data_IF_511681543516
#
_entry.id   IF_511681543516
#
_cell.length_a   1.000
_cell.length_b   1.000
_cell.length_c   1.000
_cell.angle_alpha   90.00
_cell.angle_beta   90.00
_cell.angle_gamma   90.00
#
_symmetry.space_group_name_H-M   'P 1'
#
loop_
_entity.id
_entity.type
_entity.pdbx_description
1 polymer ?
#
# COMPACT_ATOMS: atom_id res chain seq x y z
N UNK A 1 -15.41 -13.74 32.95
CA UNK A 1 -15.66 -13.38 31.80
C UNK A 1 -15.23 -14.37 30.63
N UNK A 2 -15.83 -15.18 30.05
CA UNK A 2 -14.90 -15.86 28.93
C UNK A 2 -14.36 -15.19 28.09
N UNK A 3 -13.24 -15.17 27.69
CA UNK A 3 -12.27 -14.58 27.06
C UNK A 3 -12.83 -14.21 25.20
N UNK A 4 -13.78 -15.39 24.85
CA UNK A 4 -15.04 -14.81 24.09
C UNK A 4 -16.05 -13.92 23.96
N UNK A 5 -16.23 -14.17 25.38
CA UNK A 5 -17.83 -13.19 25.81
C UNK A 5 -16.65 -11.84 25.49
N UNK A 6 -15.53 -11.26 26.13
CA UNK A 6 -14.90 -10.03 25.91
C UNK A 6 -14.77 -9.63 24.65
N UNK A 7 -14.66 -10.91 23.94
CA UNK A 7 -14.19 -10.34 22.35
C UNK A 7 -15.22 -9.94 21.29
N UNK A 8 -16.41 -10.60 21.61
CA UNK A 8 -17.92 -10.43 21.14
C UNK A 8 -18.36 -8.78 21.77
N UNK A 9 -18.31 -8.90 22.73
CA UNK A 9 -18.04 -6.98 23.29
C UNK A 9 -17.33 -6.39 22.37
N UNK A 10 -16.04 -6.11 22.44
CA UNK A 10 -14.97 -5.36 21.34
C UNK A 10 -15.93 -5.72 20.26
N UNK A 11 -15.68 -6.42 19.55
CA UNK A 11 -16.64 -6.45 18.52
C UNK A 11 -18.09 -5.69 17.91
N UNK A 12 -18.60 -5.83 18.68
CA UNK A 12 -19.69 -4.99 19.12
C UNK A 12 -19.71 -3.35 18.76
N UNK A 13 -18.41 -2.94 19.82
CA UNK A 13 -18.47 -1.90 20.47
C UNK A 13 -17.66 -1.14 18.62
N UNK A 14 -16.89 -2.12 18.29
CA UNK A 14 -16.37 -1.55 16.73
C UNK A 14 -17.17 -1.22 15.62
N UNK A 15 -18.24 -2.23 15.71
CA UNK A 15 -19.02 -1.95 14.64
C UNK A 15 -19.89 -1.01 14.56
N UNK A 16 -20.31 -0.67 15.82
CA UNK A 16 -21.30 0.88 16.59
C UNK A 16 -20.02 1.78 16.34
N UNK A 17 -19.20 1.79 16.06
CA UNK A 17 -17.93 3.04 15.63
C UNK A 17 -17.89 3.41 13.90
N UNK A 18 -18.10 1.92 13.60
CA UNK A 18 -18.10 1.89 11.95
C UNK A 18 -19.02 3.27 11.17
N UNK A 19 -18.23 4.31 10.69
CA UNK A 19 -19.07 5.25 10.08
C UNK A 19 -19.13 5.22 8.59
N UNK A 20 -18.11 4.67 7.83
CA UNK A 20 -17.99 4.81 6.55
C UNK A 20 -18.39 3.52 5.91
N UNK A 21 -19.17 3.64 5.04
CA UNK A 21 -19.86 2.86 4.05
C UNK A 21 -19.15 2.75 2.26
N UNK A 22 -18.30 3.29 1.97
CA UNK A 22 -17.49 3.50 0.99
C UNK A 22 -17.05 2.49 0.98
N UNK A 23 -17.32 1.57 -0.28
CA UNK A 23 -16.35 -0.10 -0.70
C UNK A 23 -15.01 0.48 -1.62
N UNK A 24 -14.01 -0.21 -0.63
CA UNK A 24 -12.75 0.22 -1.73
C UNK A 24 -12.49 -0.84 -2.32
N UNK A 25 -11.70 -0.32 -3.50
CA UNK A 25 -11.08 -1.11 -4.68
C UNK A 25 -11.25 -2.76 -4.46
N UNK A 26 -10.31 -2.63 -3.43
CA UNK A 26 -10.58 -4.45 -3.13
C UNK A 26 -11.29 -4.99 -2.89
N UNK A 27 -12.31 -4.94 -2.97
CA UNK A 27 -13.72 -5.74 -2.59
C UNK A 27 -13.93 -6.75 -3.94
N UNK A 28 -13.79 -6.20 -5.16
CA UNK A 28 -13.67 -6.20 -6.49
C UNK A 28 -12.59 -7.42 -6.60
N UNK A 29 -11.65 -7.57 -6.14
CA UNK A 29 -10.04 -7.80 -6.33
C UNK A 29 -10.42 -9.56 -5.16
N UNK A 30 -10.51 -9.53 -3.93
CA UNK A 30 -10.00 -10.48 -3.28
C UNK A 30 -11.57 -11.81 -3.41
N UNK A 31 -10.79 -13.06 -3.71
CA UNK A 31 -11.36 -14.26 -4.02
C UNK A 31 -12.08 -14.49 -2.48
N UNK A 32 -13.28 -14.47 -1.94
CA UNK A 32 -14.09 -14.55 -0.52
C UNK A 32 -14.22 -15.64 -0.38
N UNK A 33 -14.26 -16.93 -1.29
CA UNK A 33 -14.44 -18.12 -1.52
C UNK A 33 -12.96 -19.15 -0.77
N UNK A 34 -12.20 -18.48 -0.94
CA UNK A 34 -10.97 -18.56 0.29
C UNK A 34 -10.89 -18.69 1.56
N UNK A 35 -10.55 -20.23 1.94
CA UNK A 35 -10.53 -20.44 3.50
C UNK A 35 -9.55 -19.68 4.24
N UNK A 36 -8.06 -19.19 3.89
CA UNK A 36 -7.36 -18.10 4.51
C UNK A 36 -7.10 -17.04 3.29
N UNK A 37 -7.60 -15.46 3.80
CA UNK A 37 -7.45 -14.56 3.26
C UNK A 37 -6.53 -13.61 4.43
N UNK A 38 -5.34 -13.17 3.72
CA UNK A 38 -4.50 -11.98 4.25
C UNK A 38 -4.57 -11.02 3.70
N UNK A 39 -5.00 -9.83 4.26
CA UNK A 39 -5.29 -8.42 4.10
C UNK A 39 -3.57 -7.75 4.58
N UNK A 40 -3.41 -7.14 3.94
CA UNK A 40 -1.65 -6.59 3.98
C UNK A 40 -1.50 -5.20 3.42
N UNK A 41 -0.92 -4.42 4.09
CA UNK A 41 -0.98 -2.96 3.25
C UNK A 41 -0.04 -2.09 4.66
N UNK A 42 0.13 -0.71 4.00
CA UNK A 42 0.45 0.26 5.10
C UNK A 42 -0.20 0.69 5.92
N UNK A 43 0.56 1.38 7.16
CA UNK A 43 -0.41 1.74 8.40
C UNK A 43 -1.35 2.74 7.78
N UNK A 44 -2.70 2.70 8.06
CA UNK A 44 -3.33 3.76 7.72
C UNK A 44 -4.13 3.74 6.17
N UNK A 45 -4.32 2.78 5.55
CA UNK A 45 -5.20 2.53 4.17
C UNK A 45 -6.50 1.91 4.86
N UNK A 46 -6.56 2.02 5.65
CA UNK A 46 -8.43 1.75 5.65
C UNK A 46 -8.50 0.08 5.90
N UNK A 47 -7.01 -1.11 6.39
CA UNK A 47 -7.36 -2.35 6.58
C UNK A 47 -8.88 -2.78 7.51
N UNK A 48 -8.08 -1.80 8.91
CA UNK A 48 -9.73 -2.12 10.14
C UNK A 48 -10.91 -2.34 9.39
N UNK A 49 -10.95 -0.54 9.04
CA UNK A 49 -12.46 -0.28 8.21
C UNK A 49 -13.22 -1.13 7.18
N UNK A 50 -11.92 -1.99 6.38
CA UNK A 50 -12.44 -2.90 5.57
C UNK A 50 -12.69 -4.13 5.80
N UNK A 51 -12.22 -4.55 7.29
CA UNK A 51 -12.24 -5.78 7.37
C UNK A 51 -13.79 -5.64 8.36
N UNK A 52 -13.73 -5.12 8.67
CA UNK A 52 -15.70 -4.35 9.83
C UNK A 52 -16.63 -4.49 8.85
N UNK A 53 -16.46 -3.30 7.94
CA UNK A 53 -17.27 -3.32 6.66
C UNK A 53 -18.15 -4.55 6.43
N UNK A 54 -16.64 -5.58 5.61
CA UNK A 54 -16.99 -7.05 5.46
C UNK A 54 -17.50 -7.87 6.36
N UNK A 55 -17.08 -7.81 7.64
CA UNK A 55 -18.06 -8.21 9.31
C UNK A 55 -19.38 -7.87 8.73
N UNK A 56 -19.83 -6.59 9.04
CA UNK A 56 -21.33 -5.70 9.29
C UNK A 56 -21.93 -6.48 7.71
N UNK A 57 -21.49 -6.57 6.64
CA UNK A 57 -22.27 -7.05 5.54
C UNK A 57 -22.58 -8.58 5.18
N UNK A 58 -21.73 -9.25 5.59
CA UNK A 58 -21.45 -10.73 5.56
C UNK A 58 -23.09 -11.34 5.95
N UNK A 59 -23.52 -12.57 4.99
CA UNK A 59 -24.68 -12.97 5.26
C UNK A 59 -24.81 -13.44 6.74
N UNK A 60 -24.09 -14.52 7.08
CA UNK A 60 -24.05 -14.80 8.39
C UNK A 60 -24.42 -14.09 9.48
N UNK A 61 -25.08 -14.84 10.53
CA UNK A 61 -25.51 -14.04 11.87
C UNK A 61 -24.35 -13.64 12.86
N UNK A 62 -24.54 -12.78 13.65
CA UNK A 62 -23.49 -12.34 14.51
C UNK A 62 -22.71 -13.40 15.51
N UNK A 63 -23.88 -14.30 16.00
CA UNK A 63 -23.31 -15.56 16.12
C UNK A 63 -22.01 -16.45 15.58
N UNK A 64 -22.44 -16.12 14.88
CA UNK A 64 -21.49 -17.15 14.16
C UNK A 64 -20.55 -16.39 13.36
N UNK A 65 -19.94 -15.23 13.79
CA UNK A 65 -18.60 -14.04 13.20
C UNK A 65 -18.26 -14.06 14.61
N UNK A 66 -16.72 -13.72 14.46
CA UNK A 66 -15.86 -13.34 15.46
C UNK A 66 -14.93 -12.04 14.77
N UNK A 67 -14.85 -11.09 15.17
CA UNK A 67 -13.68 -10.22 14.68
C UNK A 67 -12.64 -9.55 16.27
N UNK A 68 -11.70 -10.06 16.28
CA UNK A 68 -11.17 -9.06 16.88
C UNK A 68 -9.50 -8.77 16.52
N UNK A 69 -9.21 -7.46 17.07
CA UNK A 69 -7.35 -7.25 17.13
C UNK A 69 -6.46 -7.77 17.99
N UNK A 70 -5.33 -8.30 17.31
CA UNK A 70 -4.48 -9.24 18.37
C UNK A 70 -3.68 -8.20 18.87
N UNK A 71 -3.99 -6.92 19.39
CA UNK A 71 -3.05 -5.84 20.09
C UNK A 71 -4.11 -5.69 21.22
N UNK A 72 -5.64 -6.17 20.86
CA UNK A 72 -6.22 -5.36 21.75
C UNK A 72 -6.18 -6.23 23.44
N UNK A 73 -5.94 -7.21 23.36
CA UNK A 73 -6.22 -8.04 24.28
C UNK A 73 -4.26 -9.44 24.43
N UNK A 74 -4.21 -9.68 25.65
CA UNK A 74 -2.99 -10.08 25.83
C UNK A 74 -3.83 -11.80 25.58
N UNK A 75 -3.25 -12.00 24.51
CA UNK A 75 -3.98 -13.72 23.62
C UNK A 75 -3.53 -14.45 24.45
N UNK A 76 -3.17 -16.03 25.00
CA UNK A 76 -2.92 -16.95 25.62
C UNK A 76 -2.51 -18.13 24.55
N UNK A 77 -3.56 -18.05 23.39
CA UNK A 77 -3.72 -18.69 22.21
C UNK A 77 -4.53 -18.59 21.84
N UNK A 78 -4.33 -17.81 19.74
CA UNK A 78 -5.07 -17.90 18.72
C UNK A 78 -6.43 -19.01 18.69
N UNK A 79 -5.45 -20.37 18.82
CA UNK A 79 -6.01 -21.53 18.22
C UNK A 79 -6.89 -21.56 18.89
N UNK A 80 -7.49 -21.93 20.57
CA UNK A 80 -7.74 -21.91 21.81
C UNK A 80 -8.76 -21.06 21.40
N UNK A 81 -9.08 -19.89 21.20
CA UNK A 81 -9.86 -18.79 21.14
C UNK A 81 -10.48 -19.29 19.51
N UNK A 82 -10.33 -19.90 18.33
CA UNK A 82 -10.60 -20.03 17.34
C UNK A 82 -11.26 -21.59 17.64
N UNK A 83 -10.69 -22.07 18.26
CA UNK A 83 -11.38 -23.75 19.16
C UNK A 83 -12.84 -23.52 19.49
N UNK A 84 -12.34 -22.44 20.61
CA UNK A 84 -14.10 -22.46 21.54
C UNK A 84 -15.28 -21.71 20.53
N UNK A 85 -14.64 -20.65 19.84
CA UNK A 85 -15.48 -20.38 18.64
C UNK A 85 -16.27 -21.12 17.58
N UNK A 86 -14.97 -21.93 17.03
CA UNK A 86 -16.08 -23.06 16.23
C UNK A 86 -16.32 -23.96 17.18
N UNK A 87 -16.41 -24.62 18.19
CA UNK A 87 -17.14 -25.18 18.67
C UNK A 87 -18.39 -24.75 19.05
N UNK A 88 -18.59 -23.31 19.15
CA UNK A 88 -20.18 -22.94 19.74
C UNK A 88 -21.02 -22.73 18.66
N UNK A 89 -20.11 -23.51 16.95
CA UNK A 89 -20.73 -23.05 15.89
C UNK A 89 -20.34 -21.66 14.58
N UNK A 90 -19.03 -21.10 15.43
CA UNK A 90 -18.66 -20.26 14.57
C UNK A 90 -17.95 -20.83 13.53
N UNK A 91 -18.32 -19.67 12.04
CA UNK A 91 -17.91 -20.34 10.82
C UNK A 91 -16.80 -18.56 10.29
N UNK A 92 -16.70 -17.47 10.57
CA UNK A 92 -16.11 -16.45 10.21
C UNK A 92 -15.11 -16.45 11.25
N UNK A 93 -14.44 -15.93 11.15
CA UNK A 93 -13.09 -15.29 12.23
C UNK A 93 -11.95 -14.56 11.26
N UNK A 94 -12.04 -13.15 12.14
CA UNK A 94 -11.73 -11.86 11.46
C UNK A 94 -10.41 -11.63 12.60
N UNK A 95 -9.00 -11.43 12.03
CA UNK A 95 -8.05 -11.14 13.17
C UNK A 95 -7.45 -10.11 12.78
N UNK A 96 -7.33 -8.99 13.33
CA UNK A 96 -6.71 -7.68 12.60
C UNK A 96 -5.28 -7.74 13.53
N UNK A 97 -4.64 -6.84 12.99
CA UNK A 97 -3.02 -6.36 13.21
C UNK A 97 -2.41 -8.08 13.92
N UNK A 98 -2.35 -8.68 12.67
CA UNK A 98 -1.78 -10.37 13.39
C UNK A 98 -0.68 -10.51 13.49
N UNK A 99 0.16 -9.76 12.99
CA UNK A 99 1.38 -9.21 13.45
C UNK A 99 2.09 -8.86 14.83
N UNK A 100 1.36 -8.48 16.12
CA UNK A 100 1.43 -8.21 17.05
C UNK A 100 1.27 -9.55 18.17
N UNK A 101 0.80 -10.31 17.67
CA UNK A 101 0.64 -12.11 18.11
C UNK A 101 1.86 -12.60 17.57
N UNK A 102 3.16 -12.99 18.64
CA UNK A 102 4.08 -13.50 17.80
C UNK A 102 3.76 -15.14 17.79
N UNK A 103 4.63 -15.82 16.65
CA UNK A 103 4.03 -17.05 16.49
C UNK A 103 2.66 -17.20 15.74
N UNK A 104 1.82 -16.17 15.44
CA UNK A 104 0.96 -16.29 14.72
C UNK A 104 0.57 -16.84 13.25
N UNK A 105 1.66 -17.37 12.62
CA UNK A 105 1.87 -18.65 11.28
C UNK A 105 1.63 -19.91 11.85
N UNK A 106 2.13 -20.34 13.07
CA UNK A 106 2.07 -21.33 13.27
C UNK A 106 0.62 -21.76 13.90
N UNK A 107 0.24 -21.05 14.71
CA UNK A 107 -1.20 -20.72 14.87
C UNK A 107 -2.34 -20.67 13.84
N UNK A 108 -2.54 -19.80 12.72
CA UNK A 108 -2.81 -20.08 11.54
C UNK A 108 -3.14 -21.14 10.72
N UNK A 109 -1.68 -21.50 11.02
CA UNK A 109 -1.68 -23.10 9.91
C UNK A 109 -2.47 -24.42 10.88
N UNK A 110 -2.12 -24.38 12.45
CA UNK A 110 -3.34 -24.76 13.10
C UNK A 110 -4.51 -24.80 12.68
N UNK A 111 -5.05 -23.54 12.59
CA UNK A 111 -6.72 -23.17 12.60
C UNK A 111 -7.25 -23.25 11.43
N UNK A 112 -6.33 -23.12 9.94
CA UNK A 112 -6.39 -23.70 8.72
C UNK A 112 -6.63 -25.29 8.52
N UNK A 113 -5.61 -26.26 8.79
CA UNK A 113 -5.79 -27.25 9.00
C UNK A 113 -6.95 -27.98 9.74
N UNK A 114 -7.31 -27.57 11.22
CA UNK A 114 -7.69 -28.12 12.25
C UNK A 114 -9.24 -27.99 11.93
N UNK A 115 -9.88 -26.81 11.90
CA UNK A 115 -10.92 -26.06 11.72
C UNK A 115 -11.47 -25.86 10.52
N UNK A 116 -13.36 -26.11 10.47
CA UNK A 116 -13.78 -25.67 9.29
C UNK A 116 -14.29 -24.21 9.38
N UNK A 117 -13.25 -23.14 9.65
CA UNK A 117 -13.77 -21.56 9.50
C UNK A 117 -13.14 -21.23 8.93
N UNK A 118 -13.59 -19.86 8.03
CA UNK A 118 -13.21 -19.11 7.14
C UNK A 118 -12.49 -18.21 8.09
N UNK A 119 -11.07 -17.75 7.54
CA UNK A 119 -10.15 -16.79 8.28
C UNK A 119 -9.47 -16.05 7.43
N UNK A 120 -9.79 -14.36 7.88
CA UNK A 120 -9.50 -13.11 7.33
C UNK A 120 -8.83 -12.65 8.45
N UNK A 121 -7.28 -12.27 8.17
CA UNK A 121 -6.47 -11.53 8.89
C UNK A 121 -6.10 -10.42 8.33
N UNK A 122 -5.90 -9.39 8.77
CA UNK A 122 -4.96 -8.07 8.34
C UNK A 122 -3.33 -7.84 9.23
N UNK A 123 -2.62 -6.96 8.67
CA UNK A 123 -1.15 -7.07 8.99
C UNK A 123 -0.69 -5.93 8.55
N UNK A 124 0.50 -5.24 8.30
CA UNK A 124 1.61 -4.62 8.21
C UNK A 124 2.15 -5.12 6.70
N UNK A 125 2.27 -4.13 6.03
CA UNK A 125 2.86 -4.61 4.85
C UNK A 125 4.64 -5.04 4.84
N UNK A 126 4.83 -4.89 6.00
CA UNK A 126 6.39 -5.18 6.25
C UNK A 126 6.46 -7.12 6.74
N UNK A 127 5.25 -7.82 7.12
CA UNK A 127 4.94 -8.82 7.20
C UNK A 127 5.49 -9.72 5.76
N UNK A 128 6.35 -10.30 5.89
CA UNK A 128 6.73 -11.39 5.00
C UNK A 128 5.89 -12.86 5.56
N UNK A 129 5.01 -13.25 5.09
CA UNK A 129 5.15 -14.45 5.11
C UNK A 129 5.78 -15.19 4.26
N UNK A 130 6.89 -14.98 4.97
CA UNK A 130 8.32 -16.02 4.15
C UNK A 130 8.07 -17.45 3.98
N UNK A 131 8.19 -17.85 2.65
CA UNK A 131 7.74 -19.36 2.44
C UNK A 131 8.59 -20.50 3.43
N UNK A 132 9.67 -19.67 4.24
CA UNK A 132 10.60 -20.55 5.07
C UNK A 132 9.88 -21.18 6.09
N UNK A 133 8.89 -20.02 7.28
CA UNK A 133 8.62 -20.56 8.39
C UNK A 133 7.47 -20.78 8.69
N UNK A 134 6.96 -21.62 7.90
CA UNK A 134 4.87 -22.06 8.38
C UNK A 134 4.00 -22.65 7.41
N UNK A 135 4.88 -22.53 6.13
CA UNK A 135 3.60 -23.65 5.08
C UNK A 135 2.15 -23.03 4.87
N UNK A 136 2.31 -22.03 5.41
CA UNK A 136 1.33 -20.73 4.53
C UNK A 136 0.95 -20.47 4.04
N UNK A 137 1.88 -20.27 3.07
CA UNK A 137 1.99 -20.53 1.30
C UNK A 137 1.05 -20.77 0.49
N UNK A 138 0.45 -22.63 1.15
CA UNK A 138 -0.14 -23.50 0.47
C UNK A 138 -1.92 -23.19 0.70
N UNK A 139 -1.78 -22.28 1.93
CA UNK A 139 -3.27 -22.13 2.03
C UNK A 139 -4.03 -20.35 2.49
N UNK A 140 -3.09 -20.04 2.83
CA UNK A 140 -3.19 -18.87 2.41
C UNK A 140 -3.13 -17.65 1.28
N UNK A 141 -3.91 -17.02 0.73
CA UNK A 141 -4.08 -15.98 -0.08
C UNK A 141 -4.02 -14.58 0.32
N UNK A 142 -2.76 -13.57 -0.42
CA UNK A 142 -2.46 -12.38 0.56
C UNK A 142 -2.65 -11.44 -0.59
N UNK A 143 -3.77 -10.59 -0.49
CA UNK A 143 -3.82 -9.32 -0.98
C UNK A 143 -3.32 -8.03 -0.47
N UNK A 144 -3.25 -7.30 -1.50
CA UNK A 144 -1.85 -5.53 -1.18
C UNK A 144 -3.56 -4.89 -1.29
N UNK A 145 -3.50 -4.09 0.19
CA UNK A 145 -4.38 -2.89 0.13
C UNK A 145 -3.19 -1.85 -0.03
N UNK A 146 -3.68 -0.70 -1.10
CA UNK A 146 -2.96 0.16 -1.48
C UNK A 146 -4.03 1.84 -0.25
N UNK A 147 -3.02 2.54 -0.92
CA UNK A 147 -3.95 3.89 -0.66
C UNK A 147 -4.87 4.09 -1.10
N UNK A 148 -5.77 5.51 -1.21
CA UNK A 148 -6.86 5.98 -1.53
C UNK A 148 -6.43 5.89 -3.34
N UNK A 149 -6.68 5.63 -4.60
CA UNK A 149 -6.51 6.02 -5.88
C UNK A 149 -6.85 7.78 -5.93
N UNK A 150 -6.83 7.73 -6.61
CA UNK A 150 -7.32 9.57 -7.44
C UNK A 150 -8.66 9.20 -7.32
N UNK A 151 -9.10 8.40 -8.13
CA UNK A 151 -10.47 7.63 -8.45
C UNK A 151 -11.29 7.51 -6.98
N UNK A 152 -10.85 6.79 -6.02
CA UNK A 152 -10.98 6.24 -4.93
C UNK A 152 -11.70 8.06 -4.09
N UNK A 153 -10.76 8.64 -4.09
CA UNK A 153 -10.80 9.97 -3.31
C UNK A 153 -11.67 10.70 -3.84
N UNK A 154 -12.02 11.22 -5.02
CA UNK A 154 -12.82 12.26 -5.78
C UNK A 154 -14.27 11.48 -5.59
N UNK A 155 -14.32 9.62 -5.36
CA UNK A 155 -15.90 9.04 -5.29
C UNK A 155 -16.15 9.56 -3.75
N UNK A 156 -15.23 9.65 -2.62
CA UNK A 156 -15.27 9.67 -1.57
C UNK A 156 -15.66 10.83 -0.93
N UNK A 157 -14.90 12.18 -1.95
CA UNK A 157 -15.34 13.66 -2.08
C UNK A 157 -16.60 14.05 -2.15
N UNK A 158 -17.38 13.45 -3.52
CA UNK A 158 -18.09 14.17 -4.20
C UNK A 158 -19.61 12.89 -3.98
N UNK A 159 -19.06 11.89 -3.09
CA UNK A 159 -20.36 10.42 -3.19
C UNK A 159 -20.82 10.27 -4.38
N UNK A 160 -20.44 10.00 -5.55
CA UNK A 160 -20.26 9.38 -6.51
C UNK A 160 -19.66 8.18 -7.42
N UNK A 161 -20.07 7.69 -7.89
CA UNK A 161 -19.29 6.12 -8.16
C UNK A 161 -18.65 6.73 -9.93
N UNK A 162 -17.10 6.15 -9.85
CA UNK A 162 -16.70 6.49 -11.45
C UNK A 162 -15.73 5.51 -11.62
N UNK A 163 -15.48 5.34 -13.30
CA UNK A 163 -15.53 3.93 -13.79
C UNK A 163 -13.70 3.77 -13.81
N UNK A 164 -13.52 2.74 -13.47
CA UNK A 164 -12.59 2.28 -13.53
C UNK A 164 -11.98 1.93 -14.10
N UNK A 165 -10.48 1.95 -14.91
CA UNK A 165 -10.05 1.41 -16.65
C UNK A 165 -8.52 0.41 -15.86
N UNK A 166 -8.45 -0.51 -17.33
CA UNK A 166 -7.13 -1.10 -17.41
C UNK A 166 -6.37 -0.27 -17.53
N UNK A 167 -4.58 -0.60 -17.33
CA UNK A 167 -3.99 -0.37 -18.14
C UNK A 167 -3.61 -0.02 -19.54
N UNK A 168 -4.35 -1.16 -20.29
CA UNK A 168 -4.01 -1.32 -21.69
C UNK A 168 -5.39 -0.52 -21.93
N UNK A 169 -6.66 -0.71 -21.60
CA UNK A 169 -7.51 0.35 -22.03
C UNK A 169 -7.13 1.84 -22.23
N UNK A 170 -6.59 2.14 -20.90
CA UNK A 170 -6.17 3.55 -21.10
C UNK A 170 -5.34 3.88 -21.88
N UNK A 171 -3.85 3.36 -22.05
CA UNK A 171 -3.23 3.65 -23.12
C UNK A 171 -3.45 3.19 -24.53
N UNK A 172 -4.81 2.93 -24.71
CA UNK A 172 -5.52 2.67 -25.97
C UNK A 172 -6.62 3.30 -26.45
N UNK A 173 -6.98 4.25 -25.51
CA UNK A 173 -8.34 5.26 -25.46
C UNK A 173 -8.18 6.16 -24.44
N UNK A 174 -7.58 7.10 -24.30
CA UNK A 174 -7.01 7.62 -23.14
C UNK A 174 -7.74 9.36 -23.60
N UNK A 175 -7.42 9.51 -24.92
CA UNK A 175 -8.67 10.69 -25.13
C UNK A 175 -9.95 10.45 -24.58
N UNK A 176 -10.77 9.67 -25.11
CA UNK A 176 -12.16 9.53 -24.89
C UNK A 176 -12.20 9.69 -23.54
N UNK A 177 -11.43 8.16 -22.76
CA UNK A 177 -12.06 8.49 -21.00
C UNK A 177 -11.48 9.91 -20.55
N UNK A 178 -10.29 9.90 -21.16
CA UNK A 178 -10.27 11.40 -20.38
C UNK A 178 -11.68 12.92 -20.65
N UNK A 179 -11.89 12.42 -21.92
CA UNK A 179 -13.47 13.21 -22.07
C UNK A 179 -14.59 13.42 -21.43
N UNK A 180 -14.94 11.69 -21.68
CA UNK A 180 -15.82 11.64 -20.86
C UNK A 180 -15.87 11.60 -19.55
N UNK A 181 -14.58 11.62 -18.68
CA UNK A 181 -14.69 11.79 -17.10
C UNK A 181 -14.93 13.43 -16.80
N UNK A 182 -14.22 14.40 -17.53
CA UNK A 182 -13.82 15.87 -17.41
C UNK A 182 -15.32 16.37 -17.88
N UNK A 183 -16.19 15.65 -18.32
CA UNK A 183 -17.81 16.08 -18.39
C UNK A 183 -18.65 15.85 -17.63
N UNK A 184 -17.76 14.22 -16.57
CA UNK A 184 -18.63 14.69 -15.29
C UNK A 184 -18.13 15.18 -14.32
N UNK A 185 -17.25 15.29 -14.31
CA UNK A 185 -16.03 16.07 -12.68
C UNK A 185 -14.90 16.46 -13.69
N UNK A 186 -14.27 17.61 -13.20
CA UNK A 186 -13.13 18.53 -13.38
C UNK A 186 -12.06 17.71 -12.44
N UNK A 187 -10.97 16.90 -12.84
CA UNK A 187 -10.23 15.89 -12.35
C UNK A 187 -9.34 16.86 -11.65
N UNK A 188 -8.61 18.09 -11.92
CA UNK A 188 -7.59 19.28 -11.20
C UNK A 188 -8.72 20.46 -10.45
N UNK A 189 -9.60 20.08 -10.06
CA UNK A 189 -10.38 20.77 -8.82
C UNK A 189 -10.22 19.90 -7.89
N UNK A 190 -9.73 18.38 -8.05
CA UNK A 190 -9.89 17.91 -6.74
C UNK A 190 -7.85 17.31 -6.67
N UNK A 191 -6.99 17.85 -8.03
CA UNK A 191 -5.55 17.43 -8.13
C UNK A 191 -4.93 17.06 -7.10
N UNK A 192 -4.60 18.90 -6.64
CA UNK A 192 -3.71 19.58 -5.83
C UNK A 192 -3.74 19.00 -4.58
N UNK A 193 -5.21 18.70 -3.85
CA UNK A 193 -5.77 18.46 -2.86
C UNK A 193 -4.76 16.87 -2.54
N UNK A 194 -5.97 15.83 -4.05
CA UNK A 194 -5.19 14.68 -3.88
C UNK A 194 -3.62 14.24 -3.24
N UNK A 195 -3.02 15.01 -4.36
CA UNK A 195 -1.65 14.59 -4.63
C UNK A 195 -0.94 15.07 -2.96
N UNK A 196 -1.39 16.11 -2.13
CA UNK A 196 -1.27 16.59 -0.87
C UNK A 196 -1.61 15.79 0.39
N UNK A 197 -2.75 15.39 0.43
CA UNK A 197 -3.70 14.57 1.19
C UNK A 197 -4.19 13.41 0.77
N UNK A 198 -4.66 13.38 -0.33
CA UNK A 198 -5.31 12.12 -0.54
C UNK A 198 -5.45 10.79 -0.59
N UNK A 199 -3.99 10.05 -0.71
CA UNK A 199 -3.17 8.71 -0.16
C UNK A 199 -4.04 8.39 0.91
N UNK A 200 -4.16 8.70 1.73
CA UNK A 200 -4.50 8.02 3.24
C UNK A 200 -6.29 8.37 3.63
N UNK A 201 -7.00 7.35 3.88
CA UNK A 201 -8.26 7.49 3.70
C UNK A 201 -8.95 8.40 5.24
N UNK A 202 -7.94 8.44 6.12
CA UNK A 202 -8.39 9.13 7.61
C UNK A 202 -7.95 11.04 7.43
N UNK A 203 -7.51 11.17 6.15
CA UNK A 203 -7.95 12.60 6.01
C UNK A 203 -9.45 13.15 6.01
N UNK A 204 -10.21 12.15 5.66
CA UNK A 204 -11.65 12.64 5.94
C UNK A 204 -12.56 12.36 6.96
N UNK A 205 -11.57 11.77 8.20
CA UNK A 205 -11.83 11.73 9.27
C UNK A 205 -11.38 13.03 10.39
N UNK A 206 -10.34 14.00 9.90
CA UNK A 206 -9.85 15.10 10.01
C UNK A 206 -8.91 14.90 9.06
N UNK A 207 -9.13 16.32 8.35
CA UNK A 207 -8.10 17.36 7.39
C UNK A 207 -6.97 18.18 8.04
N UNK A 208 -7.14 18.73 9.28
CA UNK A 208 -6.93 19.95 10.16
C UNK A 208 -5.16 19.43 10.64
N UNK A 209 -5.15 18.27 10.89
CA UNK A 209 -3.90 17.59 11.43
C UNK A 209 -2.98 16.21 10.51
N UNK A 210 -3.84 16.42 9.41
CA UNK A 210 -3.43 15.60 8.72
C UNK A 210 -1.71 15.41 8.40
N UNK A 211 -1.06 16.04 7.94
CA UNK A 211 0.50 15.85 7.77
C UNK A 211 0.84 15.41 9.13
N UNK A 212 0.43 16.25 10.12
CA UNK A 212 1.12 15.71 11.79
C UNK A 212 0.81 14.76 11.67
N UNK A 213 -0.49 13.31 11.64
CA UNK A 213 -1.03 11.96 12.17
C UNK A 213 0.05 11.30 11.26
N UNK A 214 0.40 12.00 9.70
CA UNK A 214 0.74 11.09 9.26
C UNK A 214 1.88 10.69 9.25
N UNK A 215 3.17 11.82 9.68
CA UNK A 215 4.13 12.21 10.15
C UNK A 215 4.52 11.40 11.61
N UNK A 216 3.29 10.94 12.39
CA UNK A 216 3.59 10.19 13.56
C UNK A 216 3.21 8.62 13.20
N UNK A 217 2.00 8.42 12.33
CA UNK A 217 2.25 6.97 11.49
C UNK A 217 3.72 6.57 11.05
N UNK A 218 4.23 7.60 10.34
CA UNK A 218 5.43 7.06 9.83
C UNK A 218 6.54 6.41 10.92
N UNK A 219 6.57 7.05 12.04
CA UNK A 219 7.32 7.12 13.13
C UNK A 219 7.05 6.34 14.14
N UNK A 220 5.70 5.67 13.64
CA UNK A 220 5.29 4.37 14.35
C UNK A 220 5.78 3.22 13.94
N UNK A 221 5.36 3.27 12.60
CA UNK A 221 6.13 2.61 11.43
C UNK A 221 7.68 2.11 11.44
N UNK A 222 8.29 3.13 11.76
CA UNK A 222 9.97 3.32 11.96
C UNK A 222 10.68 2.73 12.97
N UNK A 223 9.62 3.20 14.44
CA UNK A 223 10.15 3.35 15.69
C UNK A 223 9.37 1.35 16.51
N UNK A 224 8.18 0.80 15.45
CA UNK A 224 7.52 0.28 16.39
C UNK A 224 7.29 -1.22 15.34
N UNK A 225 6.61 -1.02 14.22
CA UNK A 225 6.10 -1.90 13.22
C UNK A 225 7.38 -2.34 12.58
N UNK A 226 8.43 -1.98 12.34
CA UNK A 226 9.49 -2.41 10.99
C UNK A 226 10.74 -3.43 12.54
N UNK A 227 10.74 -2.71 14.05
CA UNK A 227 11.48 -3.57 14.97
C UNK A 227 10.74 -4.62 15.37
N UNK A 228 9.57 -4.78 15.23
CA UNK A 228 8.58 -5.90 15.67
C UNK A 228 8.91 -7.10 15.09
N UNK A 229 9.11 -6.67 13.57
CA UNK A 229 9.40 -7.82 12.92
C UNK A 229 11.09 -8.74 12.55
N UNK A 230 11.72 -6.99 12.04
CA UNK A 230 12.95 -7.64 12.70
C UNK A 230 13.82 -7.25 13.07
N UNK A 231 14.99 -7.83 13.64
CA UNK A 231 15.98 -7.49 14.82
C UNK A 231 17.10 -6.03 14.23
N UNK A 232 16.49 -5.26 14.83
CA UNK A 232 16.98 -3.95 14.97
C UNK A 232 17.15 -3.18 16.45
N UNK A 233 18.49 -2.92 16.39
CA UNK A 233 18.75 -2.48 17.84
C UNK A 233 18.06 -0.78 18.12
N UNK A 234 17.67 -0.19 18.69
CA UNK A 234 16.90 0.94 18.80
C UNK A 234 17.78 2.06 18.86
N UNK A 235 18.91 2.00 18.69
CA UNK A 235 20.06 3.18 18.58
C UNK A 235 20.09 3.07 17.08
N UNK A 236 19.87 1.70 16.45
CA UNK A 236 19.94 1.56 14.73
C UNK A 236 18.46 2.50 14.17
N UNK A 237 17.61 2.74 15.05
CA UNK A 237 16.76 3.09 14.29
C UNK A 237 16.49 4.76 13.82
N UNK A 238 17.40 6.10 14.70
CA UNK A 238 17.72 6.65 14.13
C UNK A 238 18.25 6.79 12.96
N UNK A 239 18.97 5.72 12.02
CA UNK A 239 19.79 5.41 10.85
C UNK A 239 18.61 5.13 9.82
N UNK A 240 17.22 4.66 10.36
CA UNK A 240 16.51 4.69 9.30
C UNK A 240 15.61 5.98 9.46
N UNK A 241 15.43 6.88 10.14
CA UNK A 241 15.24 8.10 9.78
C UNK A 241 15.97 8.63 9.24
N UNK A 242 17.52 9.27 9.56
CA UNK A 242 18.61 9.49 8.73
C UNK A 242 17.79 9.40 6.89
N UNK A 243 17.89 7.97 6.89
CA UNK A 243 18.14 7.74 5.53
C UNK A 243 16.60 8.29 4.91
N UNK A 244 15.70 8.47 5.50
CA UNK A 244 14.04 8.85 4.82
C UNK A 244 14.68 10.56 4.52
N UNK A 245 15.12 11.12 5.48
CA UNK A 245 15.37 12.34 5.40
C UNK A 245 16.34 12.98 4.09
N UNK A 246 17.17 12.20 3.62
CA UNK A 246 17.97 12.15 2.86
C UNK A 246 17.37 12.03 1.40
N UNK A 247 16.20 10.95 1.15
CA UNK A 247 15.85 10.92 0.23
C UNK A 247 15.05 12.09 0.09
N UNK A 248 14.32 12.67 0.75
CA UNK A 248 13.55 14.36 1.03
C UNK A 248 14.76 15.12 0.23
N UNK A 249 16.18 15.10 0.51
CA UNK A 249 17.02 16.09 0.40
C UNK A 249 16.97 15.83 -1.31
N UNK A 250 17.44 14.90 -1.89
CA UNK A 250 17.60 14.63 -3.38
C UNK A 250 16.52 14.55 -4.34
N UNK A 251 17.03 14.76 -5.58
CA UNK A 251 16.47 15.17 -7.06
C UNK A 251 16.46 13.47 -7.58
N UNK A 252 15.12 12.97 -8.22
CA UNK A 252 15.33 11.09 -8.25
C UNK A 252 16.20 10.92 -8.50
N UNK A 253 16.23 10.14 -6.62
CA UNK A 253 17.75 9.71 -6.36
C UNK A 253 18.49 8.18 -7.40
N UNK A 254 19.23 8.51 -7.74
CA UNK A 254 20.30 7.43 -8.48
C UNK A 254 21.24 7.05 -6.78
N UNK A 255 20.99 5.68 -6.72
CA UNK A 255 21.54 5.13 -5.10
C UNK A 255 23.09 5.04 -5.45
N UNK A 256 23.60 6.20 -5.05
CA UNK A 256 24.96 5.92 -4.58
C UNK A 256 25.23 5.51 -3.19
N UNK A 257 25.63 4.19 -3.36
CA UNK A 257 25.76 3.19 -2.14
C UNK A 257 26.98 4.06 -1.36
N UNK A 258 27.68 4.32 -1.72
CA UNK A 258 29.21 4.80 -1.47
C UNK A 258 28.98 6.18 -0.46
N UNK A 259 27.91 7.17 -0.96
CA UNK A 259 27.69 8.42 -0.57
C UNK A 259 26.76 8.37 0.79
N UNK A 260 25.79 7.52 0.24
CA UNK A 260 24.94 7.44 1.39
C UNK A 260 25.06 6.45 2.87
N UNK A 261 26.32 5.62 2.54
CA UNK A 261 26.76 4.76 3.33
C UNK A 261 27.39 5.84 4.45
N UNK A 262 28.27 6.89 3.85
CA UNK A 262 29.08 8.13 4.63
C UNK A 262 28.14 9.24 5.02
N UNK A 263 27.14 9.63 4.17
CA UNK A 263 25.77 10.28 5.04
C UNK A 263 25.30 9.67 6.19
N UNK A 264 24.92 8.43 6.34
CA UNK A 264 24.04 7.77 7.21
C UNK A 264 25.13 7.22 8.37
N UNK A 265 26.30 6.78 8.36
CA UNK A 265 27.13 6.79 8.99
C UNK A 265 27.18 5.21 8.76
N UNK A 266 26.98 4.32 7.79
CA UNK A 266 27.02 3.05 8.00
C UNK A 266 27.90 2.30 6.92
N UNK A 267 28.88 1.95 7.59
CA UNK A 267 29.95 0.93 6.89
C UNK A 267 29.74 -0.22 5.86
N UNK A 268 29.02 -0.88 6.65
CA UNK A 268 28.34 -2.27 6.03
C UNK A 268 27.52 -2.15 4.99
N UNK A 269 27.78 -2.06 3.63
CA UNK A 269 26.62 -1.57 2.63
C UNK A 269 25.80 -2.78 2.63
N UNK A 270 25.84 -3.75 3.33
CA UNK A 270 24.81 -5.04 3.40
C UNK A 270 23.48 -4.54 4.68
N UNK A 271 24.25 -4.47 5.35
CA UNK A 271 23.45 -3.52 6.48
C UNK A 271 22.64 -2.25 5.80
N UNK A 272 22.73 -1.33 5.20
CA UNK A 272 22.47 -0.54 4.41
C UNK A 272 21.58 -1.34 3.24
N UNK A 273 21.36 -2.15 2.56
CA UNK A 273 20.76 -2.64 1.37
C UNK A 273 19.19 -3.12 2.34
N UNK A 274 19.63 -3.87 3.59
CA UNK A 274 18.45 -4.70 4.54
C UNK A 274 17.76 -3.48 5.13
N UNK A 275 18.46 -1.70 5.32
CA UNK A 275 17.44 -0.91 5.73
C UNK A 275 16.61 -0.52 4.66
N UNK A 276 17.07 -0.54 3.30
CA UNK A 276 16.11 -0.04 2.18
C UNK A 276 14.94 -0.80 2.27
N UNK A 277 14.95 -2.76 1.81
CA UNK A 277 14.72 -3.34 2.10
C UNK A 277 13.62 -3.50 3.22
N UNK A 278 13.72 -2.69 4.50
CA UNK A 278 12.46 -2.37 6.08
C UNK A 278 11.87 -1.28 5.65
N UNK A 279 12.56 -0.16 4.68
CA UNK A 279 11.59 0.64 4.35
C UNK A 279 10.78 0.87 3.72
N UNK A 280 11.27 -0.22 2.90
CA UNK A 280 10.06 -0.89 1.62
C UNK A 280 9.21 -1.63 2.03
N UNK A 281 9.31 -2.29 2.65
CA UNK A 281 8.63 -3.29 2.91
C UNK A 281 7.46 -2.62 3.69
N UNK A 282 7.97 -1.84 4.83
CA UNK A 282 7.24 -0.49 5.44
C UNK A 282 6.38 0.06 4.84
N UNK A 283 6.18 0.58 3.77
CA UNK A 283 5.81 0.95 2.80
C UNK A 283 5.89 2.70 2.87
N UNK A 284 7.40 2.50 3.48
CA UNK A 284 8.16 3.79 3.53
C UNK A 284 8.64 4.25 2.10
N UNK A 285 9.15 3.67 1.23
CA UNK A 285 9.89 3.79 0.14
C UNK A 285 9.53 2.82 -0.83
N UNK A 286 9.91 2.62 -2.19
CA UNK A 286 9.75 2.18 -3.60
C UNK A 286 10.86 2.15 -3.86
N UNK A 287 11.56 1.05 -4.22
CA UNK A 287 12.73 0.72 -4.85
C UNK A 287 12.50 0.09 -6.45
N UNK A 288 12.99 0.97 -7.33
CA UNK A 288 12.99 0.80 -8.73
C UNK A 288 14.32 -0.04 -8.93
N UNK A 289 14.03 -1.28 -9.83
CA UNK A 289 15.60 -1.67 -10.13
C UNK A 289 15.25 -1.88 -11.64
N UNK A 290 16.53 -2.31 -12.22
CA UNK A 290 16.88 -2.08 -13.79
C UNK A 290 16.06 -3.45 -14.11
N UNK A 291 15.66 -4.13 -15.42
CA UNK A 291 15.38 -5.18 -16.23
C UNK A 291 16.87 -5.76 -16.28
N UNK A 292 16.69 -7.12 -15.70
CA UNK A 292 17.98 -8.22 -15.61
C UNK A 292 17.58 -9.23 -15.82
N UNK A 293 17.98 -10.00 -16.79
CA UNK A 293 17.81 -11.75 -17.10
C UNK A 293 18.38 -12.33 -16.02
N UNK A 294 17.20 -13.03 -14.80
CA UNK A 294 17.57 -13.41 -13.62
C UNK A 294 17.20 -12.71 -12.28
N UNK A 295 16.80 -13.61 -11.42
CA UNK A 295 16.67 -13.07 -10.26
C UNK A 295 16.60 -11.70 -9.71
N UNK A 296 15.90 -11.19 -9.84
CA UNK A 296 15.74 -9.37 -9.71
C UNK A 296 15.76 -8.77 -8.07
N UNK A 297 15.88 -10.13 -7.38
CA UNK A 297 15.79 -9.75 -6.15
C UNK A 297 17.26 -9.19 -5.50
N UNK A 298 18.44 -9.59 -5.98
CA UNK A 298 19.46 -9.73 -5.72
C UNK A 298 20.05 -8.21 -6.82
N UNK A 299 19.20 -7.39 -7.87
CA UNK A 299 19.87 -6.36 -8.11
C UNK A 299 19.78 -5.30 -7.43
N UNK A 300 21.08 -4.87 -7.18
CA UNK A 300 20.97 -2.96 -6.93
C UNK A 300 20.08 -2.21 -7.07
N UNK A 301 19.11 -1.70 -6.29
CA UNK A 301 18.12 -0.76 -6.86
C UNK A 301 18.91 0.24 -7.56
N UNK A 302 18.34 0.89 -8.31
CA UNK A 302 18.81 1.60 -9.26
C UNK A 302 17.73 3.96 -8.93
N UNK A 303 16.70 3.10 -8.34
CA UNK A 303 16.05 4.63 -8.28
C UNK A 303 15.64 4.23 -6.68
N UNK A 304 15.80 5.57 -5.71
CA UNK A 304 14.87 5.34 -4.46
C UNK A 304 13.83 6.41 -4.36
N UNK A 305 12.65 6.10 -3.85
CA UNK A 305 11.44 7.21 -4.16
C UNK A 305 10.74 7.03 -2.45
N UNK A 306 10.28 8.21 -2.16
CA UNK A 306 8.95 7.55 -0.96
C UNK A 306 8.04 7.10 -1.92
N UNK A 307 7.11 6.35 -1.27
CA UNK A 307 6.47 5.30 -1.57
C UNK A 307 4.80 6.22 -1.57
N UNK A 308 4.43 7.04 -1.57
CA UNK A 308 3.19 8.35 -2.35
C UNK A 308 4.04 9.91 -1.96
N UNK A 309 2.97 10.48 -2.31
CA UNK A 309 3.17 11.69 -2.69
C UNK A 309 3.00 12.58 -1.11
N UNK A 310 1.93 12.28 -0.54
CA UNK A 310 1.68 12.38 0.99
C UNK A 310 2.82 12.45 1.68
N UNK A 311 3.93 11.51 1.51
CA UNK A 311 4.87 11.50 2.67
C UNK A 311 5.86 12.38 2.31
N UNK A 312 5.85 12.68 1.09
CA UNK A 312 6.74 14.07 0.59
C UNK A 312 6.55 15.37 1.21
N UNK A 313 4.89 15.47 1.32
CA UNK A 313 4.81 16.89 2.01
C UNK A 313 4.36 16.54 3.51
N UNK A 314 4.70 15.06 4.57
CA UNK A 314 4.62 15.44 5.51
C UNK A 314 6.09 15.66 6.49
N UNK A 315 7.12 15.04 5.52
CA UNK A 315 8.41 14.49 5.77
C UNK A 315 9.54 15.51 5.08
N UNK A 316 9.19 15.84 4.07
CA UNK A 316 10.27 16.73 3.35
C UNK A 316 9.56 17.68 3.74
N UNK A 317 11.09 19.21 3.19
CA UNK A 317 11.11 20.94 3.58
C UNK A 317 11.46 21.13 1.63
N UNK A 318 11.74 20.61 1.36
CA UNK A 318 11.53 20.30 -0.10
C UNK A 318 11.00 19.63 -1.28
N UNK A 319 9.87 20.75 -1.94
CA UNK A 319 9.44 19.19 -2.73
C UNK A 319 9.43 19.86 -4.01
N UNK A 320 10.36 18.74 -4.98
CA UNK A 320 10.67 19.09 -6.25
C UNK A 320 9.33 18.10 -7.39
N UNK A 321 8.67 19.15 -8.00
CA UNK A 321 7.48 18.66 -8.66
C UNK A 321 7.43 17.72 -9.62
N UNK A 322 8.62 17.63 -10.40
CA UNK A 322 9.23 16.31 -10.98
C UNK A 322 8.94 14.32 -10.18
N UNK A 323 9.56 14.88 -8.97
CA UNK A 323 9.87 13.97 -7.94
C UNK A 323 8.46 13.63 -7.93
N UNK A 324 7.31 14.53 -7.49
CA UNK A 324 6.26 14.18 -7.07
C UNK A 324 5.19 13.36 -8.11
N UNK A 325 5.39 14.07 -9.75
CA UNK A 325 4.88 13.47 -10.75
C UNK A 325 5.12 11.75 -10.79
N UNK A 326 6.48 12.07 -10.72
CA UNK A 326 7.16 10.33 -10.80
C UNK A 326 6.72 9.38 -9.66
N UNK A 327 6.62 9.76 -8.44
CA UNK A 327 5.80 9.42 -6.98
C UNK A 327 4.59 8.90 -7.59
N UNK A 328 3.80 9.99 -7.42
CA UNK A 328 1.88 9.55 -8.19
C UNK A 328 1.69 8.27 -8.94
N UNK A 329 2.82 8.69 -10.34
CA UNK A 329 2.65 7.75 -11.13
C UNK A 329 2.86 6.39 -10.74
N UNK A 330 3.95 6.34 -10.23
CA UNK A 330 4.45 4.64 -9.10
C UNK A 330 3.22 3.87 -8.10
N UNK A 331 3.33 5.17 -7.64
CA UNK A 331 1.91 4.36 -6.40
C UNK A 331 0.67 3.90 -6.89
N UNK A 332 0.71 4.43 -8.20
CA UNK A 332 -0.65 3.27 -8.81
C UNK A 332 -0.72 2.04 -9.23
N UNK A 333 0.58 1.51 -9.54
CA UNK A 333 0.88 0.59 -9.49
C UNK A 333 1.57 -0.57 -8.62
N UNK A 334 1.75 -1.90 -8.42
CA UNK A 334 2.23 -2.78 -7.37
C UNK A 334 3.59 -2.66 -8.07
N UNK A 335 4.82 -2.53 -7.38
CA UNK A 335 6.22 -2.46 -7.28
C UNK A 335 6.88 -3.53 -8.41
N UNK A 336 6.23 -4.65 -8.47
CA UNK A 336 6.83 -5.91 -9.14
C UNK A 336 6.52 -5.49 -10.58
N UNK A 337 5.72 -4.65 -11.42
CA UNK A 337 5.19 -4.03 -12.55
C UNK A 337 5.79 -3.09 -12.99
N UNK A 338 7.58 -2.72 -12.30
CA UNK A 338 7.63 -1.47 -12.81
C UNK A 338 9.14 -1.53 -12.36
N UNK A 339 9.70 -1.17 -13.92
CA UNK A 339 11.60 -0.77 -13.21
C UNK A 339 11.78 0.13 -14.24
N UNK A 340 13.32 0.45 -13.72
CA UNK A 340 14.53 1.19 -14.32
C UNK A 340 14.32 1.03 -16.14
N UNK A 341 14.66 1.93 -16.72
CA UNK A 341 15.64 1.51 -18.09
C UNK A 341 16.72 3.21 -18.65
N UNK A 342 17.41 2.64 -19.47
CA UNK A 342 18.19 3.45 -19.82
C UNK A 342 17.64 4.91 -20.65
N UNK A 343 16.74 4.64 -21.01
CA UNK A 343 15.88 5.75 -21.67
C UNK A 343 15.01 5.71 -21.60
N UNK A 344 13.85 6.81 -20.55
CA UNK A 344 12.72 7.14 -19.73
C UNK A 344 12.54 6.55 -18.50
N UNK A 345 11.35 7.15 -17.70
CA UNK A 345 11.45 6.86 -16.45
C UNK A 345 10.87 5.41 -15.72
N UNK A 346 9.89 4.83 -16.32
CA UNK A 346 9.66 3.95 -16.26
C UNK A 346 9.54 2.84 -17.33
N UNK A 347 9.85 1.41 -17.24
CA UNK A 347 9.26 0.19 -18.13
C UNK A 347 8.44 -0.66 -17.05
N UNK A 348 6.89 -0.10 -17.54
CA UNK A 348 5.88 -1.16 -17.12
C UNK A 348 5.63 -2.60 -17.73
N UNK A 349 5.41 -3.73 -16.86
CA UNK A 349 4.84 -4.69 -17.46
C UNK A 349 5.94 -5.54 -18.75
N UNK A 350 7.29 -4.58 -18.31
CA UNK A 350 8.92 -5.33 -19.36
C UNK A 350 8.74 -4.83 -20.88
N UNK A 351 6.93 -3.96 -21.29
CA UNK A 351 6.56 -3.88 -22.51
C UNK A 351 6.26 -2.04 -22.67
N UNK A 352 6.01 -1.44 -21.99
CA UNK A 352 5.82 -0.37 -22.29
C UNK A 352 6.54 1.08 -21.10
N UNK A 353 7.41 1.72 -22.56
CA UNK A 353 8.68 2.75 -21.67
C UNK A 353 7.35 4.17 -21.56
N UNK A 354 7.68 4.56 -20.13
CA UNK A 354 7.03 5.75 -19.65
C UNK A 354 7.92 6.72 -19.35
N UNK A 355 7.06 7.94 -20.23
CA UNK A 355 8.47 9.25 -19.89
C UNK A 355 7.66 10.42 -18.94
N UNK A 356 7.59 10.72 -17.50
CA UNK A 356 6.78 11.32 -16.98
C UNK A 356 7.19 13.01 -17.01
N UNK A 357 6.44 14.16 -16.53
CA UNK A 357 6.76 15.06 -16.62
C UNK A 357 5.33 16.17 -16.87
N UNK A 358 5.96 17.34 -17.15
CA UNK A 358 4.70 18.50 -17.27
C UNK A 358 4.21 18.41 -18.54
N UNK A 359 3.40 19.99 -18.18
CA UNK A 359 2.59 19.74 -19.96
C UNK A 359 3.51 19.97 -21.13
N UNK A 360 5.00 20.84 -21.15
CA UNK A 360 5.69 20.60 -22.15
C UNK A 360 6.77 19.32 -22.45
N UNK A 361 6.50 18.42 -21.39
CA UNK A 361 7.64 17.21 -21.64
C UNK A 361 7.40 16.78 -23.18
N UNK A 362 8.23 16.29 -23.68
CA UNK A 362 8.66 16.36 -25.10
C UNK A 362 9.02 14.32 -25.06
N UNK A 363 8.82 14.28 -26.54
CA UNK A 363 9.04 12.60 -27.05
C UNK A 363 10.78 12.22 -26.89
N UNK A 364 11.58 13.40 -26.55
CA UNK A 364 12.75 13.43 -27.08
C UNK A 364 14.08 12.26 -27.08
N UNK A 365 13.46 11.92 -25.73
CA UNK A 365 14.10 10.35 -25.21
C UNK A 365 13.30 9.35 -25.03
N UNK A 366 12.22 9.59 -26.10
CA UNK A 366 11.73 8.06 -25.63
C UNK A 366 11.38 7.55 -27.43
N UNK A 367 11.61 8.96 -28.34
CA UNK A 367 10.89 8.91 -29.84
C UNK A 367 10.66 8.03 -30.73
N UNK A 368 12.39 7.14 -30.00
CA UNK A 368 12.78 5.80 -31.20
C UNK A 368 12.23 3.80 -30.73
N UNK A 369 11.44 4.25 -29.17
CA UNK A 369 11.46 3.19 -28.50
C UNK A 369 9.43 2.55 -28.98
N UNK A 370 9.09 1.94 -29.49
CA UNK A 370 7.62 1.34 -29.35
C UNK A 370 7.62 1.06 -28.55
N UNK A 371 5.82 1.12 -28.48
CA UNK A 371 5.01 1.33 -26.95
C UNK A 371 5.90 1.85 -25.80
N UNK A 372 5.82 3.64 -25.85
CA UNK A 372 6.55 4.74 -25.48
C UNK A 372 5.39 5.83 -25.86
N UNK A 373 5.34 6.51 -24.23
CA UNK A 373 4.30 7.18 -23.63
C UNK A 373 4.96 8.37 -22.97
N UNK A 374 4.60 9.68 -23.36
CA UNK A 374 4.60 10.41 -22.04
C UNK A 374 3.60 10.99 -21.21
N UNK A 375 3.42 10.35 -20.51
CA UNK A 375 2.86 10.98 -19.11
C UNK A 375 2.80 12.39 -18.49
N UNK A 376 2.04 13.04 -19.19
CA UNK A 376 2.45 14.54 -18.90
C UNK A 376 1.15 14.98 -17.66
N UNK A 377 2.00 15.53 -16.39
CA UNK A 377 0.97 17.12 -16.04
C UNK A 377 0.47 17.79 -16.66
N UNK A 378 -0.36 18.83 -15.56
CA UNK A 378 -0.94 19.92 -16.52
C UNK A 378 -1.68 20.12 -17.50
N UNK A 379 -2.14 18.92 -18.33
CA UNK A 379 -3.19 18.64 -19.26
C UNK A 379 -4.77 17.87 -19.05
N UNK A 380 -5.69 18.39 -19.41
CA UNK A 380 -6.82 17.71 -18.97
C UNK A 380 -7.06 16.37 -20.07
N UNK A 381 -6.90 16.49 -21.44
CA UNK A 381 -6.89 15.50 -22.26
C UNK A 381 -5.70 15.15 -22.89
N UNK A 382 -4.81 14.48 -23.48
CA UNK A 382 -4.00 13.44 -23.89
C UNK A 382 -4.82 13.53 -25.60
N UNK A 383 -3.32 13.56 -25.78
CA UNK A 383 -3.24 13.38 -28.46
C UNK A 383 -2.05 12.50 -28.15
N UNK A 384 -2.67 11.33 -29.01
CA UNK A 384 -1.61 10.47 -29.55
C UNK A 384 -1.10 9.69 -28.42
N UNK A 385 0.19 9.72 -28.60
CA UNK A 385 1.22 8.76 -26.92
C UNK A 385 1.18 9.81 -25.69
N UNK A 386 0.58 10.53 -25.51
CA UNK A 386 0.81 12.07 -24.85
C UNK A 386 -0.38 11.77 -23.66
N UNK A 387 -0.19 11.28 -22.74
CA UNK A 387 -1.90 10.78 -21.68
C UNK A 387 -0.83 11.59 -20.52
N UNK A 388 -2.81 12.58 -20.08
CA UNK A 388 -2.92 13.28 -18.99
C UNK A 388 -2.04 12.27 -17.28
N UNK A 389 -1.31 12.80 -16.94
CA UNK A 389 -0.75 12.28 -15.13
C UNK A 389 -1.89 11.55 -14.40
N UNK A 390 -2.87 12.05 -14.54
CA UNK A 390 -4.13 12.10 -13.31
C UNK A 390 -4.98 10.94 -13.90
N UNK A 391 -5.17 10.43 -14.99
CA UNK A 391 -5.99 9.50 -15.64
C UNK A 391 -5.37 7.99 -15.02
N UNK A 392 -4.02 7.70 -14.39
CA UNK A 392 -3.56 7.08 -14.27
C UNK A 392 -3.83 6.52 -12.91
N UNK A 393 -4.21 7.56 -11.83
CA UNK A 393 -5.50 7.43 -10.75
C UNK A 393 -6.86 6.56 -10.92
N UNK A 394 -6.84 6.32 -12.15
CA UNK A 394 -8.56 5.49 -12.19
C UNK A 394 -7.94 4.15 -12.69
N UNK A 395 -6.92 3.46 -12.33
CA UNK A 395 -6.34 2.33 -12.57
C UNK A 395 -7.39 1.51 -11.76
N UNK A 396 -7.40 1.67 -10.22
CA UNK A 396 -8.08 0.95 -9.22
C UNK A 396 -9.03 1.80 -8.48
#
# INVERSE_FOLDING_TARGET
>A
MSTLALLKNYQFNYLNMLKFSYKRYIYEVIDFEQKLIGIIGARGVGKTTFLLQYLKEHSLPLSKKLYFSADAIDLDSLFDIAYDFHKKGGKLLIIDEIHKYKGFEIELKKIYDMLDLQLIFSGSSALNIDHSKGDLSRGAVLYQMKGLSFREFIELKQNITLPKYSLKELLANHENIAYEINREIKPYEFWDEYIKYGYYPFYFENNSSYLLRLKETINTVVEVDIPSIFPIEYDKIINLKKFIKLVCLSKPFKINIKELSTKIGIKDYQTLYRYMEYLKRGKIFNLLRAKTKGDTIFVKPEKLYLANTNLHFAYCDNIEIGTIREVFFMSMFDDERLQTLANGDFLIDETYTIEVGGKNKSFKQIKDIEKSFVVADDIEVGFGDKIPLWLFGFLY
#
